data_IF_798578545436
#
_entry.id   IF_798578545436
#
_cell.length_a   1.000
_cell.length_b   1.000
_cell.length_c   1.000
_cell.angle_alpha   90.00
_cell.angle_beta   90.00
_cell.angle_gamma   90.00
#
_symmetry.space_group_name_H-M   'P 1'
#
loop_
_entity.id
_entity.type
_entity.pdbx_description
1 polymer ?
#
# COMPACT_ATOMS: atom_id res chain seq x y z
N UNK A 1 -77.99 9.46 -77.47
CA UNK A 1 -76.63 10.84 -77.10
C UNK A 1 -75.49 10.08 -76.23
N UNK A 2 -74.70 9.42 -77.42
CA UNK A 2 -72.64 9.76 -76.44
C UNK A 2 -72.40 10.63 -76.90
N UNK A 3 -71.58 11.63 -76.69
CA UNK A 3 -70.52 12.57 -77.07
C UNK A 3 -68.85 11.86 -77.34
N UNK A 4 -68.72 12.39 -78.88
CA UNK A 4 -67.81 11.91 -78.87
C UNK A 4 -66.73 12.49 -78.36
N UNK A 5 -66.34 12.07 -77.50
CA UNK A 5 -64.78 12.54 -76.65
C UNK A 5 -63.61 13.10 -77.11
N UNK A 6 -63.24 14.37 -77.07
CA UNK A 6 -62.27 14.74 -78.42
C UNK A 6 -60.75 13.96 -78.15
N UNK A 7 -60.27 14.08 -79.04
CA UNK A 7 -58.74 13.61 -79.38
C UNK A 7 -57.82 14.00 -78.34
N UNK A 8 -57.84 14.66 -77.78
CA UNK A 8 -56.60 15.71 -77.22
C UNK A 8 -57.10 14.88 -75.58
N UNK A 9 -58.02 14.70 -75.14
CA UNK A 9 -58.09 14.52 -73.75
C UNK A 9 -57.36 13.08 -73.97
N UNK A 10 -57.75 11.65 -74.86
CA UNK A 10 -56.63 10.40 -74.84
C UNK A 10 -55.37 11.27 -74.92
N UNK A 11 -55.02 11.58 -75.70
CA UNK A 11 -53.55 11.82 -75.25
C UNK A 11 -53.21 12.87 -74.01
N UNK A 12 -53.77 13.19 -73.39
CA UNK A 12 -53.45 13.51 -72.08
C UNK A 12 -53.48 12.29 -70.89
N UNK A 13 -54.49 11.47 -71.05
CA UNK A 13 -54.80 10.28 -70.74
C UNK A 13 -53.30 9.73 -70.45
N UNK A 14 -53.06 9.54 -71.86
CA UNK A 14 -52.10 8.40 -72.00
C UNK A 14 -50.76 9.21 -71.55
N UNK A 15 -50.42 10.14 -71.64
CA UNK A 15 -49.28 11.07 -71.00
C UNK A 15 -49.40 10.79 -69.18
N UNK A 16 -50.54 11.07 -68.43
CA UNK A 16 -50.67 10.40 -67.39
C UNK A 16 -50.68 9.26 -66.78
N UNK A 17 -51.06 8.42 -68.04
CA UNK A 17 -50.73 6.94 -67.85
C UNK A 17 -49.15 5.95 -67.52
N UNK A 18 -48.77 6.68 -68.66
CA UNK A 18 -47.25 6.46 -68.80
C UNK A 18 -46.58 7.56 -67.72
N UNK A 19 -46.47 8.59 -67.39
CA UNK A 19 -45.57 9.09 -66.32
C UNK A 19 -45.89 8.26 -64.89
N UNK A 20 -47.15 7.77 -64.64
CA UNK A 20 -47.82 6.91 -63.70
C UNK A 20 -46.90 5.69 -63.41
N UNK A 21 -47.06 4.93 -64.35
CA UNK A 21 -46.26 4.16 -64.67
C UNK A 21 -44.74 4.13 -64.22
N UNK A 22 -44.51 5.45 -64.88
CA UNK A 22 -42.65 5.50 -64.40
C UNK A 22 -42.27 5.57 -63.34
N UNK A 23 -43.55 6.97 -62.19
CA UNK A 23 -43.18 6.51 -61.13
C UNK A 23 -43.53 5.46 -59.77
N UNK A 24 -44.32 4.66 -60.68
CA UNK A 24 -45.11 3.90 -59.85
C UNK A 24 -43.72 2.62 -60.03
N UNK A 25 -43.32 2.47 -61.12
CA UNK A 25 -41.51 1.69 -61.48
C UNK A 25 -40.56 2.12 -60.18
N UNK A 26 -40.44 3.78 -60.49
CA UNK A 26 -39.16 4.26 -60.04
C UNK A 26 -39.38 3.92 -58.56
N UNK A 27 -40.91 4.27 -57.84
CA UNK A 27 -40.49 4.26 -56.54
C UNK A 27 -40.69 2.54 -55.91
N UNK A 28 -40.80 1.39 -56.88
CA UNK A 28 -41.05 0.16 -56.50
C UNK A 28 -39.47 -0.38 -56.03
N UNK A 29 -38.61 0.01 -57.63
CA UNK A 29 -37.28 -0.22 -57.32
C UNK A 29 -36.47 0.33 -56.31
N UNK A 30 -36.56 1.44 -55.97
CA UNK A 30 -36.35 2.39 -54.70
C UNK A 30 -36.49 1.91 -53.18
N UNK A 31 -37.81 1.44 -53.23
CA UNK A 31 -38.29 0.69 -52.07
C UNK A 31 -37.44 -0.50 -51.71
N UNK A 32 -37.13 -0.96 -52.89
CA UNK A 32 -36.30 -2.78 -52.39
C UNK A 32 -35.00 -2.43 -52.43
N UNK A 33 -34.47 -1.68 -52.42
CA UNK A 33 -33.12 -1.07 -52.07
C UNK A 33 -32.85 -0.38 -50.87
N UNK A 34 -33.96 0.01 -50.58
CA UNK A 34 -33.62 0.81 -49.15
C UNK A 34 -33.93 -0.44 -48.47
N UNK A 35 -35.04 -1.16 -48.84
CA UNK A 35 -35.24 -2.21 -47.51
C UNK A 35 -34.13 -3.21 -47.42
N UNK A 36 -33.57 -3.91 -48.56
CA UNK A 36 -32.37 -4.63 -48.28
C UNK A 36 -31.31 -4.10 -47.63
N UNK A 37 -30.65 -2.87 -47.79
CA UNK A 37 -30.16 -1.68 -46.96
C UNK A 37 -30.30 -1.90 -45.65
N UNK A 38 -31.61 -1.61 -45.66
CA UNK A 38 -31.95 -1.20 -43.88
C UNK A 38 -31.95 -2.64 -43.20
N UNK A 39 -32.19 -3.86 -43.82
CA UNK A 39 -31.86 -5.18 -43.24
C UNK A 39 -30.41 -5.56 -43.11
N UNK A 40 -29.89 -5.55 -44.13
CA UNK A 40 -28.35 -5.05 -43.93
C UNK A 40 -27.92 -4.52 -42.73
N UNK A 41 -28.18 -3.54 -42.65
CA UNK A 41 -27.55 -2.46 -41.23
C UNK A 41 -28.15 -2.77 -39.96
N UNK A 42 -29.00 -3.67 -40.06
CA UNK A 42 -29.73 -3.95 -38.97
C UNK A 42 -28.91 -5.37 -38.36
N UNK A 43 -28.94 -6.17 -39.87
CA UNK A 43 -28.09 -7.29 -39.30
C UNK A 43 -26.63 -6.81 -38.93
N UNK A 44 -25.87 -5.97 -39.36
CA UNK A 44 -24.52 -5.72 -39.12
C UNK A 44 -25.20 -4.92 -37.31
N UNK A 45 -25.65 -4.42 -37.03
CA UNK A 45 -25.58 -3.18 -35.65
C UNK A 45 -26.28 -4.94 -35.07
N UNK A 46 -27.03 -6.08 -35.25
CA UNK A 46 -27.30 -6.78 -34.11
C UNK A 46 -25.75 -7.80 -34.20
N UNK A 47 -25.13 -7.80 -35.14
CA UNK A 47 -23.54 -8.70 -35.09
C UNK A 47 -22.65 -7.50 -34.09
N UNK A 48 -22.44 -6.39 -34.08
CA UNK A 48 -22.09 -5.86 -33.47
C UNK A 48 -23.09 -5.63 -31.91
N UNK A 49 -24.16 -5.43 -31.45
CA UNK A 49 -24.64 -5.68 -30.66
C UNK A 49 -24.55 -7.01 -29.60
N UNK A 50 -24.07 -7.95 -30.39
CA UNK A 50 -23.95 -9.07 -29.85
C UNK A 50 -22.23 -9.47 -29.72
N UNK A 51 -21.37 -9.26 -30.37
CA UNK A 51 -19.98 -8.54 -30.07
C UNK A 51 -19.57 -7.96 -28.88
N UNK A 52 -20.28 -6.73 -29.00
CA UNK A 52 -20.48 -6.14 -27.73
C UNK A 52 -20.61 -6.65 -26.45
N UNK A 53 -21.62 -7.26 -26.66
CA UNK A 53 -22.04 -7.92 -25.24
C UNK A 53 -21.36 -9.15 -24.61
N UNK A 54 -20.73 -9.84 -25.20
CA UNK A 54 -19.76 -10.77 -25.73
C UNK A 54 -18.43 -10.43 -24.96
N UNK A 55 -17.92 -9.46 -25.33
CA UNK A 55 -16.60 -8.95 -24.78
C UNK A 55 -17.02 -7.87 -23.47
N UNK A 56 -18.69 -7.58 -22.94
CA UNK A 56 -18.62 -6.80 -21.72
C UNK A 56 -18.50 -8.28 -20.94
N UNK A 57 -19.20 -9.45 -20.89
CA UNK A 57 -19.41 -10.26 -20.51
C UNK A 57 -17.86 -11.02 -19.99
N UNK A 58 -16.81 -10.96 -21.34
CA UNK A 58 -15.41 -11.60 -21.20
C UNK A 58 -14.82 -10.36 -19.97
N UNK A 59 -14.96 -9.25 -20.28
CA UNK A 59 -14.63 -8.41 -19.30
C UNK A 59 -14.92 -8.26 -18.09
N UNK A 60 -16.33 -8.66 -17.87
CA UNK A 60 -16.50 -9.07 -16.40
C UNK A 60 -16.22 -10.27 -15.55
N UNK A 61 -16.00 -11.43 -16.48
CA UNK A 61 -15.55 -12.71 -16.04
C UNK A 61 -13.95 -11.69 -15.58
N UNK A 62 -13.55 -11.49 -16.82
CA UNK A 62 -11.65 -11.38 -15.95
C UNK A 62 -11.26 -10.48 -15.22
N UNK A 63 -12.44 -9.54 -14.82
CA UNK A 63 -12.49 -8.53 -14.05
C UNK A 63 -12.78 -9.08 -12.35
N UNK A 64 -13.75 -10.14 -12.27
CA UNK A 64 -14.41 -10.82 -11.12
C UNK A 64 -12.87 -11.61 -10.85
N UNK A 65 -12.53 -12.87 -11.68
CA UNK A 65 -11.26 -13.44 -11.63
C UNK A 65 -10.55 -12.65 -10.79
N UNK A 66 -9.60 -11.86 -11.32
CA UNK A 66 -8.60 -10.79 -10.97
C UNK A 66 -9.18 -10.44 -9.40
N UNK A 67 -10.37 -10.08 -9.48
CA UNK A 67 -10.63 -9.74 -7.76
C UNK A 67 -10.59 -11.00 -7.02
N UNK A 68 -11.24 -12.22 -7.47
CA UNK A 68 -11.30 -13.58 -6.51
C UNK A 68 -9.82 -13.94 -6.63
N UNK A 69 -8.73 -13.27 -7.76
CA UNK A 69 -6.99 -14.17 -7.19
C UNK A 69 -6.74 -13.22 -6.29
N UNK A 70 -7.13 -11.56 -6.30
CA UNK A 70 -6.17 -10.68 -5.29
C UNK A 70 -6.86 -10.41 -4.06
N UNK A 71 -8.59 -11.88 -3.95
CA UNK A 71 -8.99 -11.69 -2.37
C UNK A 71 -8.12 -13.05 -1.96
N UNK A 72 -8.45 -14.34 -2.73
CA UNK A 72 -7.36 -15.67 -2.46
C UNK A 72 -5.87 -14.90 -1.91
N UNK A 73 -5.24 -14.32 -1.99
CA UNK A 73 -3.73 -13.32 -2.35
C UNK A 73 -4.22 -12.59 -0.37
N UNK A 74 -4.82 -12.24 -0.76
CA UNK A 74 -5.22 -11.26 0.83
C UNK A 74 -5.23 -12.41 2.25
N UNK A 75 -6.42 -13.41 1.76
CA UNK A 75 -6.38 -14.16 2.39
C UNK A 75 -5.61 -15.49 2.98
N UNK A 76 -4.85 -15.72 1.91
CA UNK A 76 -3.35 -16.16 2.54
C UNK A 76 -2.43 -15.39 3.30
N UNK A 77 -1.94 -14.43 3.11
CA UNK A 77 -1.37 -13.16 3.70
C UNK A 77 -2.13 -13.16 4.97
N UNK A 78 -3.35 -12.96 5.10
CA UNK A 78 -3.80 -13.10 6.40
C UNK A 78 -3.83 -14.09 7.42
N UNK A 79 -3.95 -15.21 6.72
CA UNK A 79 -3.68 -16.29 7.16
C UNK A 79 -2.32 -16.96 8.05
N UNK A 80 -1.00 -16.40 6.79
CA UNK A 80 0.47 -16.29 7.59
C UNK A 80 0.73 -15.13 8.67
N UNK A 81 -0.08 -14.10 8.38
CA UNK A 81 -0.16 -12.79 9.43
C UNK A 81 -0.29 -13.09 10.76
N UNK A 82 -2.03 -14.29 10.66
CA UNK A 82 -2.42 -14.71 11.97
C UNK A 82 -1.56 -15.90 12.32
N UNK A 83 -0.60 -16.17 11.70
CA UNK A 83 0.06 -17.50 12.14
C UNK A 83 1.29 -16.99 13.11
N UNK A 84 1.71 -16.03 12.66
CA UNK A 84 2.91 -15.33 13.12
C UNK A 84 2.52 -14.64 13.97
N UNK A 85 1.10 -14.06 14.46
CA UNK A 85 1.24 -13.39 15.38
C UNK A 85 0.74 -14.33 16.65
N UNK A 86 -0.06 -15.61 15.99
CA UNK A 86 -0.14 -16.76 17.50
C UNK A 86 1.39 -16.84 17.58
N UNK A 87 2.41 -17.24 17.03
CA UNK A 87 3.64 -17.55 17.19
C UNK A 87 4.67 -16.77 18.19
N UNK A 88 4.50 -15.18 17.95
CA UNK A 88 4.70 -14.32 18.73
C UNK A 88 4.35 -14.48 20.01
N UNK A 89 3.13 -14.28 20.10
CA UNK A 89 2.12 -14.68 21.29
C UNK A 89 2.40 -15.45 22.58
N UNK A 90 2.73 -16.79 21.45
CA UNK A 90 2.78 -17.67 22.33
C UNK A 90 4.41 -17.80 22.58
N UNK A 91 5.66 -17.06 21.75
CA UNK A 91 6.98 -17.00 22.67
C UNK A 91 7.05 -15.76 23.52
N UNK A 92 6.42 -14.74 23.69
CA UNK A 92 5.95 -13.56 24.62
C UNK A 92 5.18 -14.31 25.71
N UNK A 93 4.20 -15.06 25.37
CA UNK A 93 3.72 -16.15 26.76
C UNK A 93 4.84 -16.69 27.39
N UNK A 94 5.80 -17.71 26.99
CA UNK A 94 6.59 -18.10 27.07
C UNK A 94 7.92 -17.52 28.48
N UNK A 95 8.48 -16.76 27.24
CA UNK A 95 9.27 -15.65 28.37
C UNK A 95 8.77 -14.78 29.20
N UNK A 96 7.72 -14.41 29.08
CA UNK A 96 6.99 -14.11 30.36
C UNK A 96 7.17 -15.03 31.89
N UNK A 97 6.88 -16.12 30.91
CA UNK A 97 6.35 -17.09 32.02
C UNK A 97 7.67 -17.66 33.15
N UNK A 98 8.83 -17.68 32.27
CA UNK A 98 10.53 -17.79 32.83
C UNK A 98 10.50 -16.63 33.18
N UNK A 99 10.44 -14.82 32.88
CA UNK A 99 10.36 -14.30 33.69
C UNK A 99 9.74 -13.86 35.28
N UNK A 100 8.77 -14.56 34.91
CA UNK A 100 7.43 -14.70 36.40
C UNK A 100 8.30 -15.63 37.28
N UNK A 101 8.89 -16.86 36.76
CA UNK A 101 9.99 -18.15 37.76
C UNK A 101 10.72 -17.48 38.04
N UNK A 102 11.55 -16.71 37.33
CA UNK A 102 13.13 -16.09 38.04
C UNK A 102 12.69 -15.17 39.11
N UNK A 103 11.88 -14.24 38.68
CA UNK A 103 11.45 -13.55 39.83
C UNK A 103 11.03 -13.74 40.92
N UNK A 104 10.06 -15.01 40.98
CA UNK A 104 9.17 -15.34 42.51
C UNK A 104 10.47 -16.09 42.82
N UNK A 105 11.47 -16.74 42.29
CA UNK A 105 12.85 -17.10 42.90
C UNK A 105 13.56 -16.49 43.50
N UNK A 106 13.81 -15.48 42.69
CA UNK A 106 14.53 -13.98 43.18
C UNK A 106 14.14 -13.65 44.53
N UNK A 107 13.04 -13.65 44.75
CA UNK A 107 11.66 -13.08 45.50
C UNK A 107 12.44 -13.84 47.08
N UNK A 108 12.31 -14.87 46.70
CA UNK A 108 12.24 -16.07 47.92
C UNK A 108 13.65 -16.29 48.34
N UNK A 109 15.15 -15.96 47.45
CA UNK A 109 16.42 -16.48 47.69
C UNK A 109 17.24 -14.89 48.07
N UNK A 110 16.67 -13.89 47.31
CA UNK A 110 17.57 -12.68 47.23
C UNK A 110 16.74 -11.97 48.63
N UNK A 111 17.66 -10.56 49.11
CA UNK A 111 17.02 -9.95 50.37
C UNK A 111 17.22 -8.33 49.40
N UNK A 112 17.13 -8.23 48.02
CA UNK A 112 17.00 -7.38 47.14
C UNK A 112 18.67 -6.51 47.06
N UNK A 113 18.34 -5.52 46.09
CA UNK A 113 19.32 -4.59 45.43
C UNK A 113 19.50 -3.44 46.70
N UNK A 114 20.66 -3.26 47.05
CA UNK A 114 20.88 -2.07 47.80
C UNK A 114 20.83 -1.39 47.13
N UNK A 115 20.39 0.10 48.21
CA UNK A 115 19.71 1.49 47.78
C UNK A 115 21.13 2.09 47.33
N UNK A 116 22.23 2.02 47.72
CA UNK A 116 23.28 2.27 46.32
C UNK A 116 23.67 1.90 44.90
N UNK A 117 23.52 0.61 44.89
CA UNK A 117 23.40 0.06 43.41
C UNK A 117 22.39 0.51 42.93
N UNK A 118 21.09 1.22 43.24
CA UNK A 118 20.27 1.36 42.92
C UNK A 118 20.18 2.85 42.61
N UNK A 119 21.32 3.61 43.64
CA UNK A 119 21.77 5.12 42.88
C UNK A 119 22.66 5.16 41.90
N UNK A 120 23.54 4.33 42.01
CA UNK A 120 24.53 3.95 40.39
C UNK A 120 23.53 3.99 39.45
N UNK A 121 22.93 2.78 39.17
CA UNK A 121 22.10 2.50 38.38
C UNK A 121 21.20 3.65 37.77
N UNK A 122 20.19 4.49 38.15
CA UNK A 122 19.68 5.82 38.02
C UNK A 122 20.98 6.94 37.85
N UNK A 123 21.96 6.60 38.27
CA UNK A 123 22.93 7.88 37.75
C UNK A 123 23.52 7.56 36.15
N UNK A 124 23.39 6.07 35.84
CA UNK A 124 23.74 5.42 34.68
C UNK A 124 22.87 5.87 33.72
N UNK A 125 22.09 5.55 34.38
CA UNK A 125 20.97 5.90 33.45
C UNK A 125 20.30 7.58 32.79
N UNK A 126 21.18 8.19 34.07
CA UNK A 126 21.19 10.05 33.59
C UNK A 126 19.88 10.47 34.51
N UNK A 127 19.52 10.04 35.26
CA UNK A 127 18.60 10.26 36.29
C UNK A 127 19.15 10.43 37.90
N UNK A 128 20.48 11.03 37.91
CA UNK A 128 20.89 11.44 38.71
C UNK A 128 20.53 12.68 39.52
N UNK A 129 20.44 12.96 41.32
CA UNK A 129 20.55 14.01 41.57
C UNK A 129 20.40 15.05 41.06
N UNK A 130 19.50 16.11 40.30
CA UNK A 130 19.97 17.66 39.63
C UNK A 130 19.68 17.66 38.13
N UNK A 131 19.27 16.52 37.21
CA UNK A 131 18.36 16.94 35.85
C UNK A 131 17.15 17.73 36.39
N UNK A 132 17.17 19.20 36.65
CA UNK A 132 16.17 19.79 36.24
C UNK A 132 15.91 20.43 35.13
N UNK A 133 14.75 19.79 34.16
CA UNK A 133 15.20 19.82 32.71
C UNK A 133 14.62 21.95 32.69
N UNK A 134 16.59 22.19 31.48
CA UNK A 134 16.57 23.32 31.79
C UNK A 134 18.25 23.94 31.93
N UNK A 135 18.88 23.16 31.28
CA UNK A 135 20.02 23.62 30.88
C UNK A 135 20.71 22.89 29.14
N UNK A 136 20.23 23.54 28.30
CA UNK A 136 20.06 23.61 27.14
C UNK A 136 22.14 24.75 27.02
N UNK A 137 22.84 23.33 27.71
CA UNK A 137 24.26 24.31 27.69
C UNK A 137 24.93 23.45 26.37
N UNK A 138 25.61 24.23 25.53
CA UNK A 138 25.89 23.55 24.24
C UNK A 138 27.22 22.58 24.65
N UNK A 139 27.14 21.12 24.52
CA UNK A 139 28.38 20.50 24.53
C UNK A 139 29.60 21.18 23.43
N UNK A 140 30.30 21.03 24.14
CA UNK A 140 31.53 21.55 23.25
C UNK A 140 32.28 20.43 22.63
N UNK A 141 32.26 20.96 21.39
CA UNK A 141 33.12 19.47 20.24
C UNK A 141 33.73 18.71 20.49
N UNK A 142 33.45 17.59 20.59
CA UNK A 142 34.47 16.09 20.75
C UNK A 142 35.23 16.26 19.51
N UNK A 143 36.48 16.11 19.35
CA UNK A 143 37.77 15.58 18.44
C UNK A 143 37.29 14.44 18.17
N UNK A 144 36.98 14.16 16.71
CA UNK A 144 36.95 12.63 15.77
C UNK A 144 37.83 12.02 16.73
N UNK A 145 37.79 11.04 17.36
CA UNK A 145 38.51 9.81 17.47
C UNK A 145 38.41 8.88 16.79
N UNK A 146 39.26 8.24 16.01
CA UNK A 146 39.18 7.04 15.06
C UNK A 146 38.75 5.80 15.93
N UNK A 147 38.08 5.03 15.08
CA UNK A 147 36.57 4.31 15.73
C UNK A 147 37.71 3.40 16.91
N UNK A 148 37.60 3.09 18.12
CA UNK A 148 37.72 2.42 19.08
C UNK A 148 36.98 1.59 18.87
N UNK A 149 37.63 0.02 19.08
CA UNK A 149 37.19 -1.30 18.92
C UNK A 149 36.14 -1.32 19.89
N UNK A 150 34.99 -1.79 19.65
CA UNK A 150 33.94 -2.53 20.67
C UNK A 150 34.72 -2.96 21.15
N UNK A 151 35.05 -3.19 22.51
CA UNK A 151 35.25 -3.84 23.18
C UNK A 151 34.53 -5.59 22.92
N UNK A 152 35.28 -5.66 22.62
CA UNK A 152 34.78 -7.62 22.43
C UNK A 152 33.82 -7.81 23.07
N UNK A 153 32.75 -8.12 22.51
CA UNK A 153 31.47 -8.92 22.57
C UNK A 153 31.97 -10.11 22.09
N UNK A 154 32.66 -10.70 22.90
CA UNK A 154 33.45 -12.04 22.93
C UNK A 154 33.45 -13.03 23.96
N UNK A 155 32.19 -12.93 24.21
CA UNK A 155 31.70 -14.39 24.80
C UNK A 155 29.86 -14.32 24.93
N UNK A 156 29.24 -15.05 23.95
CA UNK A 156 28.06 -15.32 23.82
C UNK A 156 27.42 -15.52 25.61
N UNK A 157 26.78 -14.89 25.94
CA UNK A 157 26.58 -15.10 26.93
C UNK A 157 26.49 -16.21 27.65
N UNK A 158 27.24 -16.94 28.47
CA UNK A 158 27.78 -17.97 29.15
C UNK A 158 26.44 -17.81 29.54
N UNK A 159 25.72 -19.88 29.96
CA UNK A 159 24.59 -20.05 30.44
C UNK A 159 24.73 -19.65 32.16
N UNK A 160 26.19 -20.23 32.68
CA UNK A 160 26.11 -20.86 33.95
C UNK A 160 26.75 -18.66 34.30
N UNK A 161 27.24 -17.87 33.86
CA UNK A 161 28.14 -17.15 34.19
C UNK A 161 27.11 -15.74 34.63
N UNK A 162 26.80 -15.69 35.98
CA UNK A 162 26.12 -14.89 36.70
C UNK A 162 26.40 -13.46 35.51
N UNK A 163 25.75 -12.66 35.28
CA UNK A 163 25.70 -11.07 34.94
C UNK A 163 25.92 -10.66 37.08
N UNK A 164 27.19 -10.17 37.19
CA UNK A 164 27.24 -8.85 38.24
C UNK A 164 26.61 -7.61 38.11
N UNK A 165 26.24 -6.99 39.81
CA UNK A 165 25.81 -6.07 39.22
C UNK A 165 26.82 -4.77 38.41
N UNK A 166 28.30 -5.10 38.32
CA UNK A 166 28.72 -4.12 37.84
C UNK A 166 28.67 -4.11 36.09
N UNK A 167 28.49 -5.31 35.55
CA UNK A 167 28.52 -5.72 34.13
C UNK A 167 26.97 -5.24 33.91
N UNK A 168 25.89 -4.65 34.72
CA UNK A 168 24.90 -4.63 34.46
C UNK A 168 24.94 -3.14 34.44
N UNK A 169 25.50 -1.92 35.50
CA UNK A 169 25.45 -0.79 35.04
C UNK A 169 26.76 0.04 34.13
N UNK A 170 27.44 -1.30 33.79
CA UNK A 170 28.46 -1.23 32.25
C UNK A 170 27.77 -1.49 31.13
N UNK A 171 26.86 -2.19 31.02
CA UNK A 171 26.16 -2.42 29.98
C UNK A 171 24.74 -1.27 29.21
N UNK A 172 24.49 -0.62 31.31
CA UNK A 172 23.36 0.88 30.94
C UNK A 172 24.23 1.96 30.21
N UNK A 173 25.52 2.22 30.87
CA UNK A 173 26.27 3.55 30.21
C UNK A 173 26.24 3.20 28.50
N UNK A 174 27.14 2.00 28.10
CA UNK A 174 27.49 1.31 27.22
C UNK A 174 26.17 1.96 25.98
N UNK A 175 25.30 1.53 26.66
CA UNK A 175 24.01 1.85 25.74
C UNK A 175 22.97 2.92 26.04
N UNK A 176 23.27 4.07 26.61
CA UNK A 176 23.39 5.45 26.86
C UNK A 176 24.00 6.14 25.58
N UNK A 177 25.24 5.64 25.79
CA UNK A 177 26.63 6.12 24.88
C UNK A 177 26.13 5.99 23.27
N UNK A 178 25.51 4.56 22.98
CA UNK A 178 24.96 4.09 21.98
C UNK A 178 23.33 4.99 21.36
N UNK A 179 22.36 5.30 22.26
CA UNK A 179 21.29 6.11 22.09
C UNK A 179 22.05 7.87 21.44
N UNK A 180 22.68 8.36 21.95
CA UNK A 180 23.59 9.30 22.02
C UNK A 180 23.95 9.49 20.58
N UNK A 181 24.81 8.74 20.48
CA UNK A 181 25.16 7.99 19.15
C UNK A 181 23.97 8.54 17.54
N UNK A 182 23.08 7.33 18.22
CA UNK A 182 21.95 7.35 17.07
C UNK A 182 20.99 8.61 16.84
N UNK A 183 21.15 9.15 17.99
CA UNK A 183 20.33 10.66 18.00
C UNK A 183 20.73 11.44 17.33
N UNK A 184 22.61 11.57 17.33
CA UNK A 184 23.34 12.62 16.81
C UNK A 184 23.26 11.81 15.15
N UNK A 185 23.81 10.70 14.32
CA UNK A 185 23.29 10.47 14.16
C UNK A 185 21.92 11.15 12.61
N UNK A 186 20.33 10.52 13.28
CA UNK A 186 19.54 11.28 12.87
C UNK A 186 19.30 12.57 12.67
N UNK A 187 20.13 13.36 13.70
CA UNK A 187 19.95 15.06 13.69
C UNK A 187 21.10 15.62 12.60
N UNK A 188 22.18 14.98 12.16
CA UNK A 188 23.29 14.59 11.31
C UNK A 188 22.35 14.63 10.01
N UNK A 189 21.36 13.62 9.63
CA UNK A 189 20.67 12.78 8.88
C UNK A 189 19.34 14.24 8.34
N UNK A 190 19.19 14.55 9.42
CA UNK A 190 18.34 15.61 9.34
C UNK A 190 18.52 16.94 9.16
N UNK A 191 19.96 17.74 9.25
CA UNK A 191 20.38 18.86 9.06
C UNK A 191 21.01 18.60 7.35
N UNK A 192 21.63 17.45 6.96
CA UNK A 192 21.99 17.16 5.63
C UNK A 192 20.45 17.09 4.07
N UNK A 193 19.33 16.70 5.08
CA UNK A 193 18.01 16.86 4.37
C UNK A 193 17.49 18.73 4.31
N UNK A 194 17.61 19.36 5.40
CA UNK A 194 17.41 20.64 5.24
C UNK A 194 18.04 21.15 5.10
N UNK A 195 19.26 21.40 4.95
CA UNK A 195 20.73 21.87 4.54
C UNK A 195 20.29 21.97 2.78
N UNK A 196 20.08 20.69 2.04
CA UNK A 196 20.16 20.81 0.76
C UNK A 196 18.56 21.59 0.29
N UNK A 197 17.55 21.39 1.33
CA UNK A 197 16.33 22.22 0.94
C UNK A 197 16.16 24.08 0.93
N UNK A 198 17.54 24.31 1.53
CA UNK A 198 17.76 25.78 1.31
C UNK A 198 18.65 26.47 0.18
N UNK A 199 19.29 25.10 -0.53
CA UNK A 199 20.14 26.04 -1.39
C UNK A 199 19.28 25.70 -2.89
N UNK A 200 18.26 25.33 -2.93
CA UNK A 200 17.61 25.13 -3.96
C UNK A 200 16.21 26.37 -4.29
N UNK A 201 16.97 27.10 -3.80
CA UNK A 201 15.84 28.55 -4.72
C UNK A 201 16.45 29.37 -5.61
N UNK A 202 16.77 29.13 -6.69
CA UNK A 202 17.29 29.95 -7.81
C UNK A 202 16.37 30.57 -8.37
N UNK A 203 16.73 32.12 -8.34
CA UNK A 203 15.97 33.46 -9.12
C UNK A 203 15.59 33.27 -10.48
#
# INVERSE_FOLDING_TARGET
MLGKIPSWLWAVLVCVVIYGAGVWRGLDVVTEEYEAKIAAMNATRAEEERARAEAVAAAEKNARERLAAETARGEKLARELAAKTAELDAERASVNRRIRDVSEKARRDCAGLSLEWVRLYNEALGFGAGHSAGNEGSAPGGTHDAPGSAGAARAGVQPDALATPEDVLAHIRDYGLYCRRLEAGYRALTTLYNGDSNDRHPD
#
